data_IF_155596280747
#
_entry.id   IF_155596280747
#
_cell.length_a   1.000
_cell.length_b   1.000
_cell.length_c   1.000
_cell.angle_alpha   90.00
_cell.angle_beta   90.00
_cell.angle_gamma   90.00
#
_symmetry.space_group_name_H-M   'P 1'
#
loop_
_entity.id
_entity.type
_entity.pdbx_description
1 polymer ?
#
# COMPACT_ATOMS: atom_id res chain seq x y z
N UNK A 1 -5.13 -10.41 -6.70
CA UNK A 1 -4.96 -10.83 -8.20
C UNK A 1 -6.45 -11.54 -8.18
N UNK A 2 -6.59 -12.82 -7.43
CA UNK A 2 -7.75 -13.28 -8.37
C UNK A 2 -9.34 -12.96 -8.63
N UNK A 3 -9.08 -11.74 -7.46
CA UNK A 3 -10.64 -11.01 -7.85
C UNK A 3 -10.79 -10.26 -9.57
N UNK A 4 -9.60 -9.49 -9.47
CA UNK A 4 -9.34 -8.64 -10.63
C UNK A 4 -9.10 -9.22 -11.80
N UNK A 5 -8.22 -10.49 -11.48
CA UNK A 5 -8.51 -11.11 -12.91
C UNK A 5 -9.59 -12.10 -13.76
N UNK A 6 -10.80 -11.59 -12.74
CA UNK A 6 -12.09 -12.16 -12.91
C UNK A 6 -12.94 -10.79 -13.22
N UNK A 7 -12.41 -9.42 -13.43
CA UNK A 7 -13.20 -8.40 -13.65
C UNK A 7 -13.74 -7.81 -12.26
N UNK A 8 -13.16 -8.00 -11.39
CA UNK A 8 -14.44 -7.72 -9.93
C UNK A 8 -13.16 -6.46 -9.46
N UNK A 9 -14.16 -5.79 -8.41
CA UNK A 9 -13.40 -4.87 -7.72
C UNK A 9 -13.03 -4.84 -6.83
N UNK A 10 -12.02 -4.26 -5.60
CA UNK A 10 -12.00 -4.43 -4.63
C UNK A 10 -11.90 -2.89 -3.83
N UNK A 11 -12.61 -3.15 -2.53
CA UNK A 11 -12.15 -1.49 -1.58
C UNK A 11 -11.55 -1.71 -1.06
N UNK A 12 -10.53 -1.12 -0.38
CA UNK A 12 -9.72 -1.30 0.68
C UNK A 12 -10.16 0.02 1.19
N UNK A 13 -10.52 -0.34 2.83
CA UNK A 13 -10.54 0.69 3.80
C UNK A 13 -10.03 0.86 5.13
N UNK A 14 -10.60 1.94 6.06
CA UNK A 14 -10.67 1.95 7.21
C UNK A 14 -11.15 3.20 7.63
N UNK A 15 -11.21 3.94 9.10
CA UNK A 15 -11.79 4.79 9.17
C UNK A 15 -12.15 5.85 8.55
N UNK A 16 -10.54 6.48 8.29
CA UNK A 16 -10.48 7.59 7.80
C UNK A 16 -9.63 7.26 6.39
N UNK A 17 -9.24 6.05 5.74
CA UNK A 17 -8.72 5.55 4.50
C UNK A 17 -7.41 6.25 4.44
N UNK A 18 -6.73 6.82 5.92
CA UNK A 18 -5.30 7.58 5.81
C UNK A 18 -4.32 6.97 5.96
N UNK A 19 -4.39 6.00 6.86
CA UNK A 19 -3.62 5.47 7.40
C UNK A 19 -3.14 3.49 7.56
N UNK A 20 -4.32 2.83 8.06
CA UNK A 20 -3.94 1.23 8.10
C UNK A 20 -4.30 0.88 6.58
N UNK A 21 -5.24 1.54 6.01
CA UNK A 21 -5.74 0.86 4.29
C UNK A 21 -4.92 1.87 3.68
N UNK A 22 -4.21 2.52 3.41
CA UNK A 22 -3.40 2.71 2.94
C UNK A 22 -1.74 2.24 3.03
N UNK A 23 -1.37 1.86 4.14
CA UNK A 23 -0.23 1.04 4.48
C UNK A 23 -0.62 -0.06 3.80
N UNK A 24 -1.96 -1.10 4.15
CA UNK A 24 -1.98 -2.37 3.32
C UNK A 24 -1.63 -1.91 1.71
N UNK A 25 -2.48 -0.58 1.02
CA UNK A 25 -2.51 -0.35 -0.59
C UNK A 25 -0.73 -0.35 -0.91
N UNK A 26 -0.09 0.34 -0.17
CA UNK A 26 1.03 0.24 -0.39
C UNK A 26 1.80 -0.67 -0.30
N UNK A 27 1.65 -1.38 0.55
CA UNK A 27 2.29 -3.34 0.40
C UNK A 27 2.02 -3.73 -0.57
N UNK A 28 0.62 -3.56 -1.35
CA UNK A 28 -0.05 -4.51 -2.19
C UNK A 28 0.87 -3.97 -3.58
N UNK A 29 0.82 -2.40 -3.94
CA UNK A 29 1.59 -1.75 -4.62
C UNK A 29 3.21 -1.93 -5.06
N UNK A 30 4.21 -2.16 -3.77
CA UNK A 30 5.13 -2.36 -3.72
C UNK A 30 5.32 -4.07 -3.89
N UNK A 31 4.86 -4.99 -4.39
CA UNK A 31 4.79 -6.56 -4.29
C UNK A 31 4.09 -6.57 -5.57
N UNK A 32 2.70 -5.69 -6.26
CA UNK A 32 2.10 -6.10 -7.24
C UNK A 32 2.55 -5.51 -8.49
N UNK A 33 3.91 -4.27 -8.40
CA UNK A 33 4.44 -3.65 -9.51
C UNK A 33 6.23 -3.89 -9.34
N UNK A 34 6.83 -4.64 -8.59
CA UNK A 34 7.75 -4.88 -7.79
C UNK A 34 8.44 -3.01 -7.63
N UNK A 35 7.98 -2.46 -7.02
CA UNK A 35 8.30 -1.33 -6.43
C UNK A 35 9.39 -1.32 -5.15
N UNK A 36 10.34 0.00 -4.90
CA UNK A 36 10.81 -0.17 -3.40
C UNK A 36 9.75 0.43 -2.59
N UNK A 37 9.67 0.66 -1.40
CA UNK A 37 8.79 0.93 -0.32
C UNK A 37 8.61 2.11 -0.74
N UNK A 38 9.50 3.46 -0.68
CA UNK A 38 9.62 4.43 -0.93
C UNK A 38 8.83 5.31 -2.37
N UNK A 39 8.93 4.43 -3.50
CA UNK A 39 8.32 4.36 -4.75
C UNK A 39 6.77 3.91 -4.69
N UNK A 40 6.84 2.52 -4.26
CA UNK A 40 5.03 2.56 -3.74
C UNK A 40 4.21 3.68 -2.92
N UNK A 41 4.58 4.49 -2.04
CA UNK A 41 4.43 5.29 -0.95
C UNK A 41 4.03 6.28 -2.06
N UNK A 42 5.21 6.95 -3.12
CA UNK A 42 5.09 8.01 -3.67
C UNK A 42 3.87 7.44 -4.69
N UNK A 43 3.66 6.53 -5.31
CA UNK A 43 2.46 6.04 -6.00
C UNK A 43 1.36 6.20 -5.86
N UNK A 44 1.02 5.63 -4.35
CA UNK A 44 -0.22 5.38 -3.77
C UNK A 44 -0.57 7.36 -2.82
N UNK A 45 0.37 7.99 -2.69
CA UNK A 45 0.24 9.64 -2.44
C UNK A 45 -0.12 10.24 -3.54
N UNK A 46 0.00 9.90 -4.53
CA UNK A 46 0.29 10.76 -5.68
C UNK A 46 -1.26 10.72 -6.70
N UNK A 47 -1.83 9.20 -5.95
CA UNK A 47 -3.68 8.90 -6.33
C UNK A 47 -4.61 9.76 -5.22
N UNK A 48 -3.69 9.75 -3.88
CA UNK A 48 -4.83 10.00 -2.73
C UNK A 48 -3.77 11.02 -1.39
N UNK A 49 -3.86 11.76 -2.55
CA UNK A 49 -3.28 12.88 -1.52
C UNK A 49 -3.35 12.68 0.21
N UNK A 50 -4.30 12.58 0.69
CA UNK A 50 -4.46 12.72 1.63
C UNK A 50 -4.07 11.43 2.77
N UNK A 51 -3.21 10.55 2.16
CA UNK A 51 -3.09 9.23 2.85
C UNK A 51 -1.49 10.07 4.10
N UNK A 52 -1.55 9.51 5.16
CA UNK A 52 -0.91 9.68 6.60
C UNK A 52 -0.74 8.50 7.01
N UNK A 53 -0.05 7.47 6.20
CA UNK A 53 0.74 6.45 7.11
C UNK A 53 1.61 7.16 8.47
N UNK A 54 0.98 6.20 9.45
CA UNK A 54 2.07 6.64 10.77
C UNK A 54 3.26 5.62 10.84
N UNK A 55 4.16 6.27 11.31
CA UNK A 55 5.53 5.67 11.80
C UNK A 55 5.47 4.05 11.77
N UNK A 56 4.80 4.00 12.71
CA UNK A 56 4.63 2.30 13.35
C UNK A 56 4.71 1.34 11.63
N UNK A 57 3.50 1.91 11.19
CA UNK A 57 3.31 1.37 9.56
C UNK A 57 4.25 1.53 8.58
N UNK A 58 4.99 2.43 8.68
CA UNK A 58 6.30 2.88 7.74
C UNK A 58 7.25 2.05 7.99
N UNK A 59 7.54 1.71 9.18
CA UNK A 59 8.76 0.51 10.02
C UNK A 59 8.42 -0.98 9.56
N UNK A 60 6.84 -1.01 9.67
CA UNK A 60 6.16 -2.47 9.14
C UNK A 60 6.48 -2.82 7.64
N UNK A 61 6.13 -1.15 6.76
CA UNK A 61 6.18 -1.62 5.28
C UNK A 61 8.12 -1.58 5.22
N UNK A 62 8.72 -1.04 4.83
CA UNK A 62 10.61 -1.30 5.10
C UNK A 62 10.76 -2.50 5.84
N UNK A 63 10.04 -3.46 6.89
CA UNK A 63 10.53 -4.56 7.15
C UNK A 63 9.99 -5.60 6.13
N UNK A 64 8.83 -5.35 5.91
CA UNK A 64 8.30 -6.06 5.24
C UNK A 64 9.25 -6.33 3.47
N UNK A 65 9.86 -5.05 3.18
CA UNK A 65 10.51 -4.74 2.06
C UNK A 65 11.77 -6.16 2.33
N UNK A 66 12.70 -5.70 3.39
CA UNK A 66 13.93 -6.47 3.76
C UNK A 66 13.49 -8.11 3.36
N UNK A 67 12.23 -8.75 3.74
CA UNK A 67 11.81 -9.89 4.10
C UNK A 67 11.48 -10.64 3.06
N UNK A 68 10.84 -9.75 1.65
CA UNK A 68 9.92 -10.18 0.84
C UNK A 68 10.97 -9.76 -0.51
N UNK A 69 11.94 -8.61 -0.40
CA UNK A 69 12.92 -8.88 -1.43
C UNK A 69 14.44 -8.98 -1.23
#
# INVERSE_FOLDING_TARGET
>A
DAVLARGGRILVHGNAGMSRSAALVVAYVMEKFNLPSDQAHTYVLTRRHCISINEGFRNQIREYEMLHR
#
